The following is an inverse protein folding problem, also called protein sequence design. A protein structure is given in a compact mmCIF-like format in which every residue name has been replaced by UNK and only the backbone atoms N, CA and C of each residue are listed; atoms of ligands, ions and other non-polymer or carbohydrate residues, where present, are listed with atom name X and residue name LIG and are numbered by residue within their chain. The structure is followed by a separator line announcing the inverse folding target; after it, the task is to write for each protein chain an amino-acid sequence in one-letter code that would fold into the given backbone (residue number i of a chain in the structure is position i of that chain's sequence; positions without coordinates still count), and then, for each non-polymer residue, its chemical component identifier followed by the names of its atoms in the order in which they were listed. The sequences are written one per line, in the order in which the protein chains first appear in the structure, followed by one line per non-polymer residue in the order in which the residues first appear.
data_IF_337786012904
#
_entry.id   IF_337786012904
#
_cell.length_a   1.000
_cell.length_b   1.000
_cell.length_c   1.000
_cell.angle_alpha   90.00
_cell.angle_beta   90.00
_cell.angle_gamma   90.00
#
_symmetry.space_group_name_H-M   'P 1'
#
loop_
_entity.id
_entity.type
_entity.pdbx_description
1 polymer ?
#
# COMPACT_ATOMS: atom_id res chain seq x y z
N UNK A 1 -0.72 7.67 18.42
CA UNK A 1 -0.58 8.49 17.35
C UNK A 1 -1.13 9.74 17.80
N UNK A 2 -0.09 10.95 17.56
CA UNK A 2 -0.25 12.54 18.56
C UNK A 2 -1.75 12.85 17.85
N UNK A 3 -2.69 14.02 18.22
CA UNK A 3 -3.86 14.78 18.02
C UNK A 3 -3.13 15.64 16.43
N UNK A 4 -2.01 16.23 16.73
CA UNK A 4 -1.56 16.80 15.06
C UNK A 4 -1.53 15.80 14.02
N UNK A 5 -1.15 14.82 14.20
CA UNK A 5 -1.00 13.70 13.37
C UNK A 5 -2.73 13.14 12.73
N UNK A 6 -3.23 13.10 13.81
CA UNK A 6 -4.58 12.76 13.41
C UNK A 6 -5.52 13.63 12.41
N UNK A 7 -5.53 15.13 12.89
CA UNK A 7 -5.76 16.27 12.17
C UNK A 7 -4.95 16.08 10.38
N UNK A 8 -3.52 16.07 10.66
CA UNK A 8 -2.87 16.58 8.74
C UNK A 8 -3.60 14.76 8.29
N UNK A 9 -3.69 13.59 8.89
CA UNK A 9 -4.12 13.01 8.00
C UNK A 9 -5.88 12.79 7.91
N UNK A 10 -6.36 13.19 8.61
CA UNK A 10 -7.90 13.95 8.01
C UNK A 10 -7.67 14.90 6.73
N UNK A 11 -7.09 16.31 7.37
CA UNK A 11 -6.59 17.03 6.10
C UNK A 11 -6.47 16.34 4.63
N UNK A 12 -5.56 15.35 4.92
CA UNK A 12 -4.97 14.97 3.35
C UNK A 12 -5.93 14.03 2.75
N UNK A 13 -7.06 13.29 3.63
CA UNK A 13 -8.27 12.58 3.16
C UNK A 13 -8.89 13.18 2.51
N UNK A 14 -9.50 14.50 2.99
CA UNK A 14 -10.62 15.30 2.66
C UNK A 14 -9.75 15.60 1.27
N UNK A 15 -8.04 16.32 1.10
CA UNK A 15 -7.44 16.70 0.07
C UNK A 15 -7.80 15.89 -0.92
N UNK A 16 -7.07 14.65 -0.68
CA UNK A 16 -7.62 13.54 -1.97
C UNK A 16 -8.63 13.35 -2.02
N UNK A 17 -9.70 12.94 -1.60
CA UNK A 17 -10.84 12.80 -1.83
C UNK A 17 -11.55 14.10 -3.30
N UNK A 18 -11.06 15.28 -2.57
CA UNK A 18 -11.20 16.68 -3.55
C UNK A 18 -11.02 16.02 -4.78
N UNK A 19 -9.31 16.03 -4.85
CA UNK A 19 -8.63 15.45 -6.33
C UNK A 19 -9.27 14.29 -6.46
N UNK A 20 -9.90 12.85 -6.12
CA UNK A 20 -10.52 12.16 -6.94
C UNK A 20 -11.92 12.73 -7.29
N UNK A 21 -12.33 13.15 -6.63
CA UNK A 21 -13.97 14.10 -7.09
C UNK A 21 -13.78 14.73 -8.43
N UNK A 22 -12.60 15.61 -8.60
CA UNK A 22 -12.51 16.23 -9.78
C UNK A 22 -11.74 15.59 -10.60
N UNK A 23 -10.73 14.31 -10.69
CA UNK A 23 -9.95 13.70 -11.90
C UNK A 23 -10.16 12.39 -11.89
N UNK A 24 -10.85 11.29 -10.87
CA UNK A 24 -10.67 10.32 -11.14
C UNK A 24 -12.58 9.55 -10.91
N UNK A 25 -12.57 8.31 -11.71
CA UNK A 25 -13.61 8.13 -11.53
C UNK A 25 -13.20 6.33 -10.67
N UNK A 26 -13.90 6.53 -9.40
CA UNK A 26 -13.53 5.16 -8.73
C UNK A 26 -14.67 4.41 -8.17
N UNK A 27 -13.75 3.32 -9.17
CA UNK A 27 -14.59 2.16 -8.86
C UNK A 27 -14.29 1.05 -7.29
N UNK A 28 -14.66 1.14 -6.77
CA UNK A 28 -14.46 0.64 -4.54
C UNK A 28 -14.95 -0.80 -4.96
N UNK A 29 -14.28 -1.60 -5.05
CA UNK A 29 -14.84 -3.19 -3.93
C UNK A 29 -14.11 -3.36 -2.85
N UNK A 30 -15.01 -4.19 -2.07
CA UNK A 30 -14.61 -5.33 -0.95
C UNK A 30 -14.67 -3.99 0.32
N UNK A 31 -15.04 -2.73 0.21
CA UNK A 31 -15.53 -2.26 1.33
C UNK A 31 -15.36 -2.96 3.01
N UNK A 32 -16.48 -3.60 3.10
CA UNK A 32 -16.84 -4.46 3.87
C UNK A 32 -15.36 -5.52 4.79
N UNK A 33 -14.63 -5.30 3.90
CA UNK A 33 -13.34 -6.35 4.39
C UNK A 33 -12.79 -5.53 5.30
N UNK A 34 -12.79 -4.09 4.76
CA UNK A 34 -11.54 -3.17 5.96
C UNK A 34 -12.22 -3.17 7.28
N UNK A 35 -11.27 -4.04 8.13
CA UNK A 35 -11.72 -3.92 9.07
C UNK A 35 -12.07 -2.69 10.33
N UNK A 36 -13.09 -2.31 10.82
CA UNK A 36 -13.33 -1.35 11.68
C UNK A 36 -12.36 -0.55 12.36
N UNK A 37 -11.15 -1.66 13.16
CA UNK A 37 -9.69 -1.37 14.00
C UNK A 37 -8.55 -2.36 13.34
N UNK A 38 -7.59 -1.72 14.04
CA UNK A 38 -6.32 -2.54 13.69
C UNK A 38 -5.72 -3.11 14.53
N UNK A 39 -4.91 -3.82 15.27
CA UNK A 39 -3.57 -3.96 13.86
C UNK A 39 -3.96 -4.59 12.51
N UNK A 40 -3.94 -4.35 11.20
CA UNK A 40 -3.13 -5.08 10.09
C UNK A 40 -2.17 -4.66 9.56
N UNK A 41 -1.53 -5.32 8.54
CA UNK A 41 -0.75 -4.77 7.71
C UNK A 41 -1.37 -5.08 6.25
N UNK A 42 -1.42 -3.86 5.66
CA UNK A 42 -1.73 -3.55 4.70
C UNK A 42 -0.81 -4.29 3.10
N UNK A 43 -1.17 -4.80 2.22
CA UNK A 43 -0.14 -4.92 1.38
C UNK A 43 -0.95 -4.62 -0.20
N UNK A 44 -0.19 -4.06 -1.06
CA UNK A 44 -0.28 -3.75 -2.43
C UNK A 44 0.24 -3.83 -3.20
N UNK A 45 -0.33 -3.96 -4.15
CA UNK A 45 0.44 -3.57 -5.84
C UNK A 45 0.73 -1.98 -5.70
N UNK A 46 1.63 -1.55 -6.62
CA UNK A 46 2.01 -0.13 -7.00
C UNK A 46 2.20 0.31 -8.03
N UNK A 47 1.48 0.53 -8.72
CA UNK A 47 1.24 1.07 -10.32
C UNK A 47 1.36 2.87 -10.44
N UNK A 48 1.25 3.42 -9.75
CA UNK A 48 1.54 5.01 -9.75
C UNK A 48 1.38 6.14 -8.70
N UNK A 49 1.51 6.97 -8.92
CA UNK A 49 1.14 8.06 -7.85
C UNK A 49 -0.47 8.05 -7.47
N UNK A 50 -1.04 7.63 -8.64
CA UNK A 50 -2.76 7.96 -7.95
C UNK A 50 -2.68 6.71 -7.10
N UNK A 51 -2.30 5.85 -6.88
CA UNK A 51 -2.73 4.50 -5.83
C UNK A 51 -2.85 5.02 -4.67
N UNK A 52 -1.86 6.35 -3.92
CA UNK A 52 -1.67 7.37 -2.76
C UNK A 52 -3.19 7.85 -2.49
N UNK A 53 -3.41 8.80 -3.83
CA UNK A 53 -4.69 9.36 -3.91
C UNK A 53 -5.97 8.72 -3.78
N UNK A 54 -6.08 7.52 -4.37
CA UNK A 54 -7.05 6.36 -4.26
C UNK A 54 -6.83 5.80 -2.70
N UNK A 55 -6.05 5.26 -2.23
CA UNK A 55 -6.12 4.99 -0.88
C UNK A 55 -6.55 6.04 0.57
N UNK A 56 -5.78 7.30 0.33
CA UNK A 56 -6.44 8.13 1.47
C UNK A 56 -7.37 8.42 1.70
N UNK A 57 -8.30 9.06 -0.06
CA UNK A 57 -9.49 9.13 -0.35
C UNK A 57 -10.58 8.64 0.18
N UNK A 58 -10.29 6.77 -0.04
CA UNK A 58 -11.35 5.71 0.18
C UNK A 58 -11.43 5.17 1.14
N UNK A 59 -9.82 4.79 1.69
CA UNK A 59 -10.18 3.69 3.00
C UNK A 59 -10.42 4.57 4.33
N UNK A 60 -10.81 3.75 4.68
CA UNK A 60 -11.74 3.98 5.83
C UNK A 60 -11.13 4.91 7.25
N UNK A 61 -9.92 4.55 7.25
CA UNK A 61 -8.28 4.47 7.91
C UNK A 61 -7.50 4.62 7.18
N UNK A 62 -6.53 5.91 8.04
CA UNK A 62 -5.42 5.81 7.02
C UNK A 62 -3.87 5.35 7.66
N UNK A 63 -3.58 4.52 6.98
CA UNK A 63 -2.49 3.52 7.25
C UNK A 63 -1.12 4.93 8.00
N UNK A 64 -0.05 4.11 8.13
CA UNK A 64 1.35 4.24 8.35
C UNK A 64 1.63 3.23 7.03
N UNK A 65 2.19 4.60 6.40
CA UNK A 65 2.67 4.56 4.90
C UNK A 65 4.17 4.10 4.84
N UNK A 66 4.45 3.09 4.36
CA UNK A 66 6.18 3.22 4.02
C UNK A 66 6.20 3.84 2.83
N UNK A 67 7.37 4.85 2.45
CA UNK A 67 7.92 5.54 1.43
C UNK A 67 9.48 5.56 1.13
N UNK A 68 9.95 5.68 0.22
CA UNK A 68 11.10 6.10 -0.50
C UNK A 68 12.29 7.10 0.36
N UNK A 69 12.93 6.97 1.22
CA UNK A 69 13.32 7.51 1.68
C UNK A 69 14.46 8.91 1.08
N UNK A 70 14.39 9.16 -0.46
CA UNK A 70 14.82 9.87 -1.23
C UNK A 70 14.07 10.75 -1.08
N UNK A 71 12.66 10.72 -1.03
CA UNK A 71 11.54 11.62 -1.32
C UNK A 71 11.04 12.71 0.02
N UNK A 72 12.27 12.48 0.97
CA UNK A 72 12.16 13.60 2.13
C UNK A 72 13.29 14.60 2.17
N UNK A 73 13.71 14.65 1.23
CA UNK A 73 14.06 15.77 0.63
C UNK A 73 13.41 17.27 0.15
N UNK A 74 12.87 16.52 -0.76
CA UNK A 74 11.77 17.14 -1.59
C UNK A 74 11.42 18.13 -0.77
N UNK A 75 10.90 19.56 -1.33
CA UNK A 75 10.97 20.84 -0.82
C UNK A 75 9.20 20.95 -0.11
N UNK A 76 7.96 20.22 -1.06
CA UNK A 76 6.98 20.35 -0.39
C UNK A 76 6.29 18.98 -0.08
N UNK A 77 6.67 17.98 -1.04
CA UNK A 77 6.09 16.35 -1.04
C UNK A 77 6.95 15.63 0.65
N UNK A 78 8.37 16.17 0.85
CA UNK A 78 8.78 14.97 1.59
C UNK A 78 8.45 15.49 3.24
N UNK A 79 7.93 17.56 3.28
CA UNK A 79 7.44 18.11 4.19
C UNK A 79 6.01 17.34 4.64
N UNK A 80 5.45 17.10 3.06
CA UNK A 80 3.92 16.72 3.62
C UNK A 80 3.87 15.48 3.91
N UNK A 81 4.48 14.32 3.42
CA UNK A 81 4.82 13.47 4.09
C UNK A 81 5.08 12.98 5.62
N UNK A 82 6.40 13.91 5.81
CA UNK A 82 6.57 14.19 7.05
C UNK A 82 5.74 14.37 8.32
N UNK A 83 4.85 15.20 7.89
CA UNK A 83 3.63 15.77 8.51
C UNK A 83 2.89 14.69 8.56
N UNK A 84 2.57 14.08 7.58
CA UNK A 84 1.42 12.53 7.35
C UNK A 84 1.84 11.55 8.46
N UNK A 85 3.17 11.45 9.16
CA UNK A 85 4.27 10.55 9.43
C UNK A 85 4.56 9.35 8.61
N UNK A 86 4.77 9.41 7.54
CA UNK A 86 5.35 8.65 6.53
C UNK A 86 6.94 7.75 7.20
N UNK A 87 6.64 6.43 7.22
CA UNK A 87 7.96 5.75 7.41
C UNK A 87 8.66 5.33 6.14
N UNK A 88 10.08 6.28 6.39
CA UNK A 88 10.99 6.14 5.64
C UNK A 88 12.08 5.00 5.55
N UNK A 89 12.06 4.43 4.31
CA UNK A 89 12.99 2.85 4.11
C UNK A 89 13.84 3.49 2.91
N UNK A 90 14.96 3.51 2.95
CA UNK A 90 16.30 2.97 2.16
C UNK A 90 16.22 1.37 1.22
N UNK A 91 15.48 1.51 0.38
CA UNK A 91 15.22 0.72 -0.74
C UNK A 91 16.94 -0.23 -1.11
N UNK A 92 16.53 -1.28 -1.23
CA UNK A 92 17.93 -2.35 -1.77
C UNK A 92 18.92 -2.97 -0.52
N UNK A 93 18.55 -2.84 1.04
CA UNK A 93 19.10 -3.05 2.25
C UNK A 93 17.97 -3.06 3.22
N UNK A 94 18.29 -3.73 4.30
CA UNK A 94 17.39 -4.10 5.12
C UNK A 94 17.77 -2.94 6.47
N UNK A 95 16.96 -2.07 5.83
CA UNK A 95 16.66 -0.89 6.89
C UNK A 95 15.62 -1.56 8.26
N UNK A 96 16.48 -1.38 9.16
CA UNK A 96 16.10 -2.40 10.69
C UNK A 96 15.42 -0.92 11.42
N UNK A 97 15.50 0.05 11.12
CA UNK A 97 14.44 1.40 11.23
C UNK A 97 13.43 1.50 11.32
N UNK A 98 13.30 1.45 9.82
CA UNK A 98 11.76 1.55 8.83
C UNK A 98 11.22 -0.40 8.88
N UNK A 99 11.91 -0.99 9.44
CA UNK A 99 10.99 -2.75 9.88
C UNK A 99 10.54 -2.12 11.80
N UNK A 100 11.85 -1.60 12.83
CA UNK A 100 10.99 -1.20 14.19
C UNK A 100 10.05 -0.51 13.87
N UNK A 101 9.92 0.95 13.35
CA UNK A 101 8.64 1.53 12.97
C UNK A 101 7.62 1.12 12.48
N UNK A 102 7.45 0.40 11.51
CA UNK A 102 6.05 -0.90 11.31
C UNK A 102 5.67 -1.76 12.20
N UNK A 103 7.00 -2.10 13.01
CA UNK A 103 6.68 -3.26 14.31
C UNK A 103 5.82 -2.58 15.07
N UNK A 104 6.46 -1.46 15.72
CA UNK A 104 5.75 -0.09 16.66
C UNK A 104 4.56 0.01 16.15
N UNK A 105 4.62 -0.01 15.07
CA UNK A 105 2.69 0.73 14.27
C UNK A 105 2.07 -0.45 14.33
N UNK A 106 2.17 -1.07 14.42
CA UNK A 106 1.49 -2.24 14.34
C UNK A 106 0.97 -2.97 15.69
N UNK A 107 2.54 -2.97 16.76
CA UNK A 107 1.93 -2.73 18.29
C UNK A 107 1.14 -1.89 18.88
N UNK A 108 1.25 -0.64 18.30
CA UNK A 108 0.19 0.63 18.68
C UNK A 108 -1.10 0.08 18.12
N UNK A 109 -1.58 -1.17 17.53
CA UNK A 109 -3.05 -1.34 16.85
C UNK A 109 -3.13 -0.35 15.56
N UNK A 110 -2.39 0.06 14.70
CA UNK A 110 -2.27 0.57 13.72
C UNK A 110 -2.50 -0.32 12.35
N UNK A 111 -2.90 0.21 11.01
CA UNK A 111 -2.30 -0.08 9.90
C UNK A 111 -1.40 0.27 9.69
N UNK A 112 -0.44 -0.31 9.04
CA UNK A 112 0.90 -0.23 8.60
C UNK A 112 0.38 -0.65 7.09
N UNK A 113 1.06 0.00 5.85
CA UNK A 113 0.97 -0.54 4.22
C UNK A 113 2.04 -0.32 3.86
N UNK A 114 2.62 -1.58 2.94
CA UNK A 114 3.73 -1.88 2.09
C UNK A 114 3.05 -2.20 0.96
N UNK A 115 3.83 -2.02 0.01
CA UNK A 115 4.35 -2.88 -1.71
C UNK A 115 5.32 -3.93 -1.26
N UNK A 116 4.71 -4.91 -1.58
CA UNK A 116 5.88 -6.33 -1.57
C UNK A 116 6.94 -5.71 -2.73
N UNK A 117 6.21 -5.65 -3.78
CA UNK A 117 7.61 -4.92 -4.56
C UNK A 117 8.74 -4.37 -4.38
N UNK A 118 8.38 -3.54 -3.22
CA UNK A 118 9.29 -2.47 -2.49
C UNK A 118 9.12 -1.08 -3.66
N UNK A 119 8.98 -1.16 -5.01
CA UNK A 119 9.00 -0.18 -5.55
C UNK A 119 7.62 -0.05 -6.73
N UNK A 120 7.65 1.10 -7.42
CA UNK A 120 6.28 0.67 -8.56
C UNK A 120 6.92 0.28 -9.54
N UNK A 121 5.91 -0.62 -9.95
CA UNK A 121 5.73 -1.39 -11.14
C UNK A 121 6.67 -0.69 -12.61
N UNK A 122 7.73 -1.53 -13.10
CA UNK A 122 8.23 -0.92 -14.48
C UNK A 122 7.06 -1.55 -15.48
N UNK A 123 6.76 -2.68 -15.61
CA UNK A 123 5.61 -3.74 -16.81
C UNK A 123 4.45 -3.07 -16.25
N UNK A 124 4.15 -2.13 -15.20
CA UNK A 124 2.46 -2.22 -15.09
C UNK A 124 1.76 -3.41 -14.28
N UNK A 125 2.40 -4.50 -14.50
CA UNK A 125 2.07 -6.02 -13.76
C UNK A 125 3.11 -6.11 -12.56
N UNK A 126 2.27 -7.19 -11.69
CA UNK A 126 3.15 -7.67 -10.69
C UNK A 126 4.21 -8.13 -10.50
N UNK A 127 5.81 -7.55 -9.86
CA UNK A 127 6.64 -8.06 -10.36
C UNK A 127 7.37 -8.90 -9.07
N UNK A 128 7.97 -9.19 -8.83
CA UNK A 128 8.85 -10.17 -7.68
C UNK A 128 8.34 -9.20 -6.53
N UNK A 129 8.22 -10.28 -5.33
CA UNK A 129 7.65 -9.59 -4.46
C UNK A 129 8.90 -9.49 -3.12
N UNK A 130 9.95 -8.96 -2.55
CA UNK A 130 10.41 -8.87 -1.58
C UNK A 130 9.86 -9.41 -0.20
N UNK A 131 11.00 -9.78 0.83
CA UNK A 131 10.76 -10.70 1.89
C UNK A 131 10.21 -9.85 2.84
N UNK A 132 9.95 -8.30 2.97
CA UNK A 132 10.05 -7.25 3.21
C UNK A 132 8.47 -7.45 4.27
N UNK A 133 7.00 -7.65 3.44
CA UNK A 133 6.08 -7.78 3.83
C UNK A 133 5.61 -9.42 5.08
N UNK A 134 6.27 -10.24 4.12
CA UNK A 134 6.16 -11.51 4.83
C UNK A 134 6.88 -11.95 6.18
N UNK A 135 8.09 -10.94 6.33
CA UNK A 135 8.56 -10.81 7.53
C UNK A 135 7.74 -10.10 8.67
N UNK A 136 7.60 -8.33 7.79
CA UNK A 136 6.33 -8.19 9.16
C UNK A 136 5.58 -8.83 9.52
N UNK A 137 4.70 -9.43 8.58
CA UNK A 137 3.39 -10.34 9.08
C UNK A 137 3.82 -11.34 10.21
N UNK A 138 4.37 -12.10 9.67
CA UNK A 138 5.25 -13.15 10.29
C UNK A 138 5.85 -12.64 11.88
N UNK A 139 6.66 -11.25 11.93
CA UNK A 139 6.84 -11.29 13.26
C UNK A 139 5.91 -10.65 14.22
N UNK A 140 5.18 -9.84 13.49
CA UNK A 140 3.86 -9.37 14.56
C UNK A 140 2.69 -10.17 15.23
N UNK A 141 2.87 -11.54 13.82
CA UNK A 141 1.32 -12.43 14.11
C UNK A 141 -0.07 -11.51 13.79
N UNK A 142 0.12 -10.20 12.67
CA UNK A 142 -0.98 -9.40 12.46
C UNK A 142 -1.76 -10.13 11.70
N UNK A 143 -3.00 -10.15 11.34
CA UNK A 143 -3.94 -10.33 10.07
C UNK A 143 -3.16 -9.63 8.61
N UNK A 144 -3.22 -9.70 7.47
CA UNK A 144 -2.72 -9.46 6.53
C UNK A 144 -3.96 -8.81 5.47
N UNK A 145 -3.94 -7.58 5.16
CA UNK A 145 -5.29 -6.70 4.34
C UNK A 145 -4.46 -6.78 2.79
N UNK A 146 -5.10 -7.43 1.87
CA UNK A 146 -4.32 -7.30 0.52
C UNK A 146 -5.40 -6.34 -0.20
N UNK A 147 -5.12 -4.85 -0.72
CA UNK A 147 -5.49 -3.81 -0.92
C UNK A 147 -4.90 -3.78 -2.91
N UNK A 148 -5.93 -3.99 -4.04
CA UNK A 148 -4.89 -3.97 -5.27
C UNK A 148 -5.53 -2.60 -5.56
N UNK A 149 -4.78 -1.63 -6.72
CA UNK A 149 -5.02 -0.47 -7.58
C UNK A 149 -4.93 -1.09 -8.93
N UNK A 150 -6.07 -0.31 -9.91
CA UNK A 150 -5.71 -0.61 -11.35
C UNK A 150 -5.92 0.45 -12.21
N UNK A 151 -5.48 0.74 -13.33
CA UNK A 151 -5.98 2.39 -13.85
C UNK A 151 -5.68 3.31 -12.91
N UNK A 152 -4.47 3.38 -12.26
CA UNK A 152 -3.17 4.55 -11.54
C UNK A 152 -1.99 4.62 -12.42
N UNK A 153 -1.70 4.11 -13.56
CA UNK A 153 -0.96 4.17 -14.08
C UNK A 153 -0.28 6.03 -14.41
N UNK A 154 1.10 6.19 -14.27
CA UNK A 154 1.31 7.35 -14.35
C UNK A 154 0.95 8.59 -15.51
N UNK A 155 1.33 7.80 -16.65
CA UNK A 155 1.19 8.26 -18.23
C UNK A 155 -0.16 8.35 -18.65
N UNK A 156 -1.40 7.73 -18.03
CA UNK A 156 -2.99 7.27 -18.21
C UNK A 156 -3.24 8.70 -16.97
N UNK A 157 -2.79 8.83 -16.11
CA UNK A 157 -3.07 9.64 -15.13
C UNK A 157 -3.28 11.08 -15.64
N UNK A 158 -1.50 11.42 -15.80
CA UNK A 158 -1.52 12.47 -15.91
C UNK A 158 -1.49 13.00 -17.11
N UNK A 159 -1.66 12.03 -18.20
CA UNK A 159 -2.17 12.45 -20.39
C UNK A 159 -3.97 13.08 -19.51
N UNK A 160 -4.66 12.33 -18.98
CA UNK A 160 -6.17 12.87 -18.44
C UNK A 160 -6.19 14.20 -17.88
N UNK A 161 -5.11 13.99 -16.69
CA UNK A 161 -4.93 15.30 -16.05
C UNK A 161 -4.77 16.43 -16.47
N UNK A 162 -3.94 16.33 -17.50
CA UNK A 162 -3.86 17.43 -18.51
C UNK A 162 -4.95 18.18 -19.62
N UNK A 163 -5.96 16.83 -19.47
CA UNK A 163 -6.96 17.52 -20.37
C UNK A 163 -8.07 17.41 -19.96
N UNK A 164 -8.13 17.88 -18.69
CA UNK A 164 -9.12 18.02 -17.52
C UNK A 164 -10.08 16.65 -17.88
N UNK A 165 -9.78 15.46 -17.79
CA UNK A 165 -10.34 14.10 -18.21
C UNK A 165 -10.46 13.67 -16.53
N UNK A 166 -11.34 12.93 -16.35
CA UNK A 166 -11.38 11.60 -15.13
C UNK A 166 -11.14 10.49 -16.05
N UNK A 167 -10.27 9.69 -14.80
CA UNK A 167 -9.50 8.51 -14.65
C UNK A 167 -10.68 7.63 -13.99
N UNK A 168 -10.15 6.65 -14.45
CA UNK A 168 -11.15 5.20 -14.82
C UNK A 168 -10.07 4.40 -13.41
N UNK A 169 -10.53 4.14 -12.21
CA UNK A 169 -9.34 3.74 -11.23
C UNK A 169 -10.27 2.61 -10.55
N UNK A 170 -9.74 1.48 -10.31
CA UNK A 170 -10.23 0.44 -8.96
C UNK A 170 -9.70 0.41 -7.85
N UNK A 171 -10.06 0.00 -6.61
CA UNK A 171 -9.58 0.02 -5.73
C UNK A 171 -10.26 -1.10 -5.22
N UNK A 172 -9.35 -2.56 -4.93
CA UNK A 172 -10.23 -3.52 -4.32
C UNK A 172 -9.59 -4.22 -3.17
N UNK A 173 -10.24 -4.63 -2.07
CA UNK A 173 -9.85 -5.17 -0.50
C UNK A 173 -10.32 -6.13 -0.85
N UNK A 174 -9.26 -7.53 -0.56
CA UNK A 174 -9.80 -8.81 -0.37
C UNK A 174 -9.82 -9.34 1.13
N UNK A 175 -10.41 -10.35 1.52
CA UNK A 175 -10.40 -10.64 2.82
C UNK A 175 -8.82 -10.91 3.52
N UNK A 176 -8.80 -10.54 4.86
CA UNK A 176 -7.89 -10.47 5.56
C UNK A 176 -7.52 -12.19 5.75
N UNK A 177 -6.39 -12.46 5.89
CA UNK A 177 -5.47 -13.70 6.25
C UNK A 177 -4.43 -13.88 6.81
N UNK A 178 -3.94 -14.76 7.12
CA UNK A 178 -2.86 -15.18 7.56
C UNK A 178 -1.38 -15.77 7.17
N UNK A 179 -0.29 -15.37 7.75
CA UNK A 179 0.87 -16.43 6.90
C UNK A 179 0.88 -17.60 8.24
N UNK A 180 1.19 -18.98 7.81
CA UNK A 180 1.78 -19.77 8.73
C UNK A 180 2.96 -20.03 9.30
N UNK A 181 3.24 -20.05 10.82
CA UNK A 181 4.43 -20.08 11.48
C UNK A 181 5.21 -21.06 11.18
N UNK A 182 4.28 -22.40 10.63
CA UNK A 182 4.89 -23.57 11.25
C UNK A 182 6.33 -24.16 10.40
N UNK A 183 6.49 -23.42 9.57
CA UNK A 183 7.90 -23.76 8.45
C UNK A 183 9.12 -22.85 9.68
N UNK A 184 10.55 -23.77 9.25
CA UNK A 184 11.49 -22.36 9.59
C UNK A 184 11.46 -21.49 9.19
N UNK A 185 12.08 -20.51 9.53
CA UNK A 185 11.82 -18.71 9.53
C UNK A 185 12.37 -18.62 7.58
N UNK A 186 13.26 -18.94 7.35
CA UNK A 186 13.62 -18.62 6.36
C UNK A 186 12.37 -19.00 4.96
N UNK A 187 12.28 -20.67 5.14
CA UNK A 187 10.84 -20.78 4.59
C UNK A 187 10.00 -20.53 4.31
N UNK A 188 9.33 -19.91 5.57
CA UNK A 188 8.44 -19.09 6.22
C UNK A 188 7.68 -17.54 5.37
N UNK A 189 8.99 -16.78 5.03
CA UNK A 189 8.89 -15.41 4.58
C UNK A 189 9.17 -15.79 3.20
N UNK A 190 9.75 -17.05 2.51
CA UNK A 190 9.55 -17.35 1.17
C UNK A 190 7.92 -18.04 1.08
N UNK A 191 7.74 -18.78 1.32
CA UNK A 191 6.21 -18.84 1.25
C UNK A 191 5.48 -18.00 1.91
N UNK A 192 5.46 -17.22 2.52
CA UNK A 192 4.70 -15.98 2.79
C UNK A 192 4.88 -14.98 2.12
N UNK A 193 5.95 -14.44 1.57
CA UNK A 193 6.13 -13.35 0.44
C UNK A 193 5.23 -13.97 -1.02
N UNK A 194 5.34 -15.52 -1.33
CA UNK A 194 4.60 -16.07 -2.56
C UNK A 194 3.23 -16.19 -2.61
N UNK A 195 2.72 -16.36 -0.81
CA UNK A 195 1.25 -16.03 -1.05
C UNK A 195 0.52 -14.64 -0.69
N UNK A 196 1.53 -13.93 -0.24
CA UNK A 196 1.20 -12.40 -0.59
C UNK A 196 1.28 -12.08 -1.99
N UNK A 197 2.00 -12.51 -2.94
CA UNK A 197 2.11 -11.97 -4.03
C UNK A 197 0.86 -12.94 -4.89
N UNK A 198 0.85 -14.12 -4.82
CA UNK A 198 -0.45 -14.50 -5.03
C UNK A 198 -1.76 -14.35 -4.61
N UNK A 199 -1.76 -13.73 -3.24
CA UNK A 199 -3.46 -12.98 -3.01
C UNK A 199 -3.64 -11.94 -3.62
N UNK A 200 -2.94 -10.74 -3.89
CA UNK A 200 -2.81 -9.88 -4.91
C UNK A 200 -2.91 -10.25 -6.11
N UNK A 201 -2.26 -10.99 -6.86
CA UNK A 201 -2.53 -11.27 -8.29
C UNK A 201 -3.97 -12.14 -8.85
N UNK A 202 -4.59 -13.20 -7.44
CA UNK A 202 -6.38 -12.80 -7.85
C UNK A 202 -7.30 -12.19 -7.36
N UNK A 203 -6.88 -10.67 -7.13
CA UNK A 203 -7.68 -9.41 -7.20
C UNK A 203 -7.59 -8.92 -8.34
N UNK A 204 -6.50 -9.16 -9.17
CA UNK A 204 -6.11 -8.28 -10.18
C UNK A 204 -6.73 -8.65 -11.53
N UNK A 205 -7.20 -7.73 -12.59
CA UNK A 205 -6.94 -8.42 -13.98
C UNK A 205 -5.74 -8.91 -14.85
N UNK A 206 -6.01 -9.94 -15.59
CA UNK A 206 -4.64 -10.59 -16.09
C UNK A 206 -3.74 -9.76 -16.30
N UNK A 207 -3.79 -8.57 -17.07
CA UNK A 207 -2.69 -7.47 -16.92
C UNK A 207 -2.12 -6.96 -16.47
N UNK A 208 -2.59 -6.86 -15.16
CA UNK A 208 -1.98 -6.63 -13.98
C UNK A 208 -1.33 -8.09 -13.45
N UNK A 209 -1.45 -9.04 -13.65
CA UNK A 209 -1.26 -10.02 -12.90
C UNK A 209 0.48 -10.28 -12.97
N UNK A 210 1.01 -10.10 -14.07
CA UNK A 210 2.31 -9.55 -14.01
C UNK A 210 3.58 -11.28 -14.14
N UNK A 211 3.91 -11.81 -13.65
CA UNK A 211 4.52 -12.97 -13.39
C UNK A 211 4.25 -13.74 -12.38
N UNK A 212 2.66 -13.50 -11.49
CA UNK A 212 2.29 -14.66 -10.99
C UNK A 212 0.56 -14.53 -11.71
N UNK A 213 0.58 -14.57 -13.06
CA UNK A 213 -0.37 -14.72 -13.47
C UNK A 213 -0.36 -16.36 -13.95
N UNK A 214 -1.88 -16.60 -13.47
CA UNK A 214 -2.53 -17.81 -13.36
C UNK A 214 -2.57 -18.81 -15.00
N UNK A 215 -1.85 -19.88 -15.22
CA UNK A 215 -2.30 -20.06 -16.32
C UNK A 215 -3.75 -20.88 -16.59
#
# INVERSE_FOLDING_TARGET
MTRWRRFIRKLWHWVCRFIAWLFIHPNIHGLENFPSQGPALIVTNHVGDADIILALAFLPLQPDALGKAELYDYPILGKAMRAYGMIWVHRGRADRRAIRAALDGLQEKRFVAVAPEGRESLSGGLETGTNGAAYLALKSGVPILPISFTGTENDVFYSNLKRLRRTPMTLTIGPLFHLDPHINRQEAIRCGTEKIMHTLAQQLPTEYQGIYRFE
#
